data_IF_412855738641
#
_entry.id   IF_412855738641
#
_cell.length_a   1.000
_cell.length_b   1.000
_cell.length_c   1.000
_cell.angle_alpha   90.00
_cell.angle_beta   90.00
_cell.angle_gamma   90.00
#
_symmetry.space_group_name_H-M   'P 1'
#
loop_
_entity.id
_entity.type
_entity.pdbx_description
1 polymer ?
#
# COMPACT_ATOMS: atom_id res chain seq x y z
N UNK A 1 12.19 2.17 23.94
CA UNK A 1 11.63 2.99 24.28
C UNK A 1 9.78 2.43 23.14
N UNK A 2 9.10 2.22 23.55
CA UNK A 2 7.79 1.82 23.32
C UNK A 2 7.09 2.94 22.30
N UNK A 3 7.73 2.74 20.75
CA UNK A 3 7.31 3.10 19.77
C UNK A 3 5.74 2.88 19.52
N UNK A 4 4.99 4.28 19.36
CA UNK A 4 3.93 3.77 19.46
C UNK A 4 3.38 3.04 17.87
N UNK A 5 2.56 1.46 18.22
CA UNK A 5 2.33 1.27 16.71
C UNK A 5 1.72 1.72 15.83
N UNK A 6 1.58 1.44 14.67
CA UNK A 6 0.50 2.12 14.02
C UNK A 6 -1.01 2.24 14.46
N UNK A 7 -1.50 0.58 14.41
CA UNK A 7 -2.48 0.19 14.98
C UNK A 7 -3.26 1.24 16.19
N UNK A 8 -2.28 1.70 17.49
CA UNK A 8 -2.03 2.53 18.23
C UNK A 8 -2.42 3.46 18.27
N UNK A 9 -1.63 4.09 17.00
CA UNK A 9 -2.18 5.76 16.33
C UNK A 9 -3.62 6.25 15.72
N UNK A 10 -3.99 4.90 14.98
CA UNK A 10 -5.12 4.84 14.28
C UNK A 10 -6.04 4.59 15.63
N UNK A 11 -5.87 4.50 17.15
CA UNK A 11 -6.72 3.72 17.90
C UNK A 11 -6.88 5.04 18.49
N UNK A 12 -6.05 6.12 18.91
CA UNK A 12 -6.09 7.48 18.97
C UNK A 12 -6.64 7.96 18.19
N UNK A 13 -6.43 8.19 16.87
CA UNK A 13 -6.98 9.33 15.98
C UNK A 13 -8.46 9.14 15.99
N UNK A 14 -8.87 7.83 16.10
CA UNK A 14 -10.83 7.24 16.25
C UNK A 14 -10.88 7.66 17.29
N UNK A 15 -10.27 7.52 18.82
CA UNK A 15 -10.31 8.08 19.61
C UNK A 15 -10.56 9.49 20.64
N UNK A 16 -9.62 10.54 19.92
CA UNK A 16 -9.54 11.80 19.66
C UNK A 16 -10.15 12.46 18.77
N UNK A 17 -11.24 11.89 17.84
CA UNK A 17 -12.29 12.47 15.79
C UNK A 17 -13.29 13.44 17.05
N UNK A 18 -13.00 14.29 17.57
CA UNK A 18 -13.78 15.00 18.26
C UNK A 18 -13.43 16.94 18.39
N UNK A 19 -14.33 17.73 17.77
CA UNK A 19 -13.99 19.01 17.50
C UNK A 19 -12.74 19.71 19.06
N UNK A 20 -13.42 19.28 19.66
CA UNK A 20 -12.68 19.10 20.94
C UNK A 20 -11.31 18.96 21.34
N UNK A 21 -10.90 18.05 20.63
CA UNK A 21 -9.89 17.25 20.25
C UNK A 21 -8.70 18.02 19.11
N UNK A 22 -9.25 18.53 18.09
CA UNK A 22 -9.26 18.78 16.79
C UNK A 22 -7.28 18.87 16.77
N UNK A 23 -6.57 19.54 17.93
CA UNK A 23 -4.97 19.65 17.68
C UNK A 23 -4.63 18.30 17.59
N UNK A 24 -4.90 17.47 18.52
CA UNK A 24 -4.24 16.14 18.83
C UNK A 24 -4.40 15.67 17.51
N UNK A 25 -6.02 15.41 16.97
CA UNK A 25 -6.15 14.61 16.04
C UNK A 25 -5.35 15.16 14.48
N UNK A 26 -5.32 16.58 14.90
CA UNK A 26 -4.27 17.14 13.57
C UNK A 26 -2.84 16.54 13.90
N UNK A 27 -2.59 16.97 15.06
CA UNK A 27 -0.77 16.37 15.54
C UNK A 27 -0.96 14.74 14.86
N UNK A 28 -1.31 13.55 15.31
CA UNK A 28 -1.56 12.89 15.21
C UNK A 28 -1.64 12.49 13.51
N UNK A 29 -2.40 12.96 12.59
CA UNK A 29 -2.71 12.52 11.31
C UNK A 29 -1.13 13.47 10.44
N UNK A 30 -0.57 14.45 10.69
CA UNK A 30 0.24 15.28 10.08
C UNK A 30 1.81 14.97 10.00
N UNK A 31 2.03 14.49 11.75
CA UNK A 31 3.29 14.55 12.22
C UNK A 31 3.61 12.77 12.47
N UNK A 32 2.41 12.54 13.54
CA UNK A 32 2.51 10.91 14.18
C UNK A 32 2.71 9.55 13.00
N UNK A 33 1.67 9.70 11.80
CA UNK A 33 1.37 9.04 11.36
C UNK A 33 2.59 9.13 10.13
N UNK A 34 2.65 9.95 9.58
CA UNK A 34 3.73 10.55 8.21
C UNK A 34 5.02 9.99 9.37
N UNK A 35 5.19 9.83 10.38
CA UNK A 35 6.51 9.64 10.94
C UNK A 35 6.76 8.22 11.13
N UNK A 36 6.05 7.51 11.51
CA UNK A 36 5.52 6.03 11.42
C UNK A 36 5.59 5.44 10.39
N UNK A 37 4.62 5.83 9.08
CA UNK A 37 4.87 5.66 7.73
C UNK A 37 6.61 5.42 7.59
N UNK A 38 7.35 6.66 7.34
CA UNK A 38 8.73 6.98 7.28
C UNK A 38 9.70 5.62 7.59
N UNK A 39 8.75 5.25 8.65
CA UNK A 39 10.21 4.44 9.43
C UNK A 39 9.66 2.96 9.18
N UNK A 40 8.93 2.45 8.59
CA UNK A 40 8.29 1.02 7.69
C UNK A 40 8.92 1.51 6.29
N UNK A 41 8.90 2.43 5.92
CA UNK A 41 9.79 2.33 4.57
C UNK A 41 11.42 1.98 4.29
N UNK A 42 12.00 1.39 4.07
CA UNK A 42 13.51 0.86 3.21
C UNK A 42 13.74 2.42 2.65
N UNK A 43 14.47 2.65 3.50
CA UNK A 43 15.42 3.89 2.81
C UNK A 43 16.15 3.73 1.29
N UNK A 44 16.87 2.28 1.03
CA UNK A 44 16.92 2.24 0.39
C UNK A 44 16.19 1.47 -1.31
N UNK A 45 15.42 1.29 -0.93
CA UNK A 45 14.18 0.36 -2.14
C UNK A 45 14.21 1.17 -2.95
N UNK A 46 15.06 1.32 -3.94
CA UNK A 46 15.01 1.79 -5.41
C UNK A 46 13.73 1.38 -6.29
N UNK A 47 13.08 2.06 -6.75
CA UNK A 47 12.06 1.57 -7.87
C UNK A 47 12.43 0.53 -8.97
N UNK A 48 11.83 -0.51 -8.79
CA UNK A 48 12.38 -1.78 -9.69
C UNK A 48 11.19 -1.73 -10.63
N UNK A 49 11.55 -1.26 -11.96
CA UNK A 49 10.57 -1.99 -13.40
C UNK A 49 10.54 -3.34 -13.44
N UNK A 50 9.16 -4.21 -13.31
CA UNK A 50 9.29 -5.48 -13.38
C UNK A 50 7.88 -6.11 -13.93
N UNK A 51 8.09 -7.15 -14.84
CA UNK A 51 6.68 -7.24 -15.75
C UNK A 51 6.31 -8.81 -14.92
N UNK A 52 4.66 -8.34 -15.06
CA UNK A 52 4.20 -9.43 -14.23
C UNK A 52 3.30 -10.48 -15.69
N UNK A 53 3.41 -11.75 -15.49
CA UNK A 53 2.69 -12.31 -16.26
C UNK A 53 1.08 -12.65 -15.77
N UNK A 54 0.24 -12.23 -15.93
CA UNK A 54 -1.30 -12.70 -15.56
C UNK A 54 -2.51 -12.99 -16.17
N UNK A 55 -3.23 -13.63 -16.37
CA UNK A 55 -3.99 -14.46 -17.48
C UNK A 55 -3.38 -14.35 -18.77
N UNK A 56 -2.91 -14.51 -19.08
CA UNK A 56 -1.84 -14.82 -20.15
C UNK A 56 -1.68 -13.55 -20.88
N UNK A 57 -2.00 -12.41 -20.03
CA UNK A 57 -1.62 -11.16 -20.48
C UNK A 57 -0.16 -10.69 -19.05
N UNK A 58 0.81 -9.71 -20.01
CA UNK A 58 2.05 -9.14 -19.48
C UNK A 58 1.41 -7.40 -18.95
N UNK A 59 1.48 -7.37 -17.73
CA UNK A 59 1.25 -6.28 -17.26
C UNK A 59 2.63 -5.69 -16.55
N UNK A 60 2.87 -4.30 -16.55
CA UNK A 60 4.12 -3.48 -16.39
C UNK A 60 4.09 -3.32 -15.13
N UNK A 61 4.43 -3.72 -13.91
CA UNK A 61 4.56 -3.37 -12.65
C UNK A 61 5.51 -2.88 -11.75
N UNK A 62 5.85 -1.91 -10.95
CA UNK A 62 6.84 -1.33 -9.97
C UNK A 62 7.10 -1.71 -8.92
N UNK A 63 8.23 -2.62 -8.76
CA UNK A 63 8.53 -3.46 -7.35
C UNK A 63 9.00 -1.68 -6.23
N UNK A 64 8.48 -1.20 -5.37
CA UNK A 64 9.12 -0.39 -4.63
C UNK A 64 8.56 -0.82 -3.19
N UNK A 65 9.46 0.30 -2.07
CA UNK A 65 8.81 -0.03 -0.87
C UNK A 65 8.03 -1.69 -0.10
N UNK A 66 8.91 -2.35 -0.41
CA UNK A 66 8.40 -4.01 -0.60
C UNK A 66 6.83 -4.44 -1.36
N UNK A 67 6.48 -3.18 -2.07
CA UNK A 67 4.82 -3.40 -2.30
C UNK A 67 4.81 -3.14 -4.07
N UNK A 68 4.05 -4.16 -4.55
CA UNK A 68 3.86 -4.39 -6.34
C UNK A 68 3.12 -3.15 -6.76
N UNK A 69 3.53 -2.18 -7.54
CA UNK A 69 2.78 -1.07 -7.80
C UNK A 69 2.06 -1.41 -9.44
N UNK A 70 1.08 -1.56 -9.92
CA UNK A 70 0.63 -0.97 -11.58
C UNK A 70 -0.17 0.72 -11.76
N UNK A 71 0.36 0.64 -13.09
CA UNK A 71 0.12 1.69 -13.63
C UNK A 71 -1.36 2.01 -13.54
N UNK A 72 -2.11 3.40 -13.01
CA UNK A 72 -3.71 3.18 -12.93
C UNK A 72 -4.58 3.36 -14.14
N UNK A 73 -3.25 3.85 -15.36
CA UNK A 73 -4.09 3.50 -16.65
C UNK A 73 -3.79 2.11 -17.21
N UNK A 74 -2.99 0.82 -17.02
CA UNK A 74 -3.50 -0.30 -16.62
C UNK A 74 -4.28 -1.28 -15.50
N UNK A 75 -4.52 -0.20 -14.64
CA UNK A 75 -6.02 -1.38 -13.97
C UNK A 75 -7.00 -1.47 -14.24
N UNK A 76 -7.87 -0.66 -15.05
CA UNK A 76 -9.33 -1.32 -15.87
C UNK A 76 -8.83 -2.67 -16.12
N UNK A 77 -7.70 -2.45 -17.06
CA UNK A 77 -7.72 -4.10 -17.92
C UNK A 77 -7.10 -5.37 -17.03
N UNK A 78 -6.40 -4.57 -16.15
CA UNK A 78 -6.05 -5.58 -14.75
C UNK A 78 -7.52 -6.30 -14.05
N UNK A 79 -8.41 -5.35 -13.90
CA UNK A 79 -9.53 -5.84 -13.02
C UNK A 79 -10.46 -6.26 -14.45
N UNK A 80 -11.09 -5.86 -14.98
CA UNK A 80 -11.79 -6.71 -15.89
C UNK A 80 -11.25 -8.43 -16.38
N UNK A 81 -9.69 -8.42 -16.54
CA UNK A 81 -9.43 -10.03 -16.37
C UNK A 81 -9.70 -10.83 -14.88
N UNK A 82 -9.30 -10.12 -14.03
CA UNK A 82 -9.81 -10.86 -12.36
C UNK A 82 -11.38 -10.83 -12.67
N UNK A 83 -12.30 -10.42 -12.76
CA UNK A 83 -13.63 -11.11 -13.25
C UNK A 83 -13.79 -12.37 -13.71
N UNK A 84 -13.36 -12.45 -14.62
CA UNK A 84 -13.54 -13.37 -15.93
C UNK A 84 -13.11 -14.96 -14.86
N UNK A 85 -13.96 -15.86 -14.71
CA UNK A 85 -12.78 -17.03 -14.07
C UNK A 85 -12.33 -18.07 -14.65
N UNK A 86 -12.62 -18.04 -16.06
CA UNK A 86 -12.27 -18.54 -16.43
C UNK A 86 -10.59 -18.62 -17.18
N UNK A 87 -10.00 -16.87 -16.77
CA UNK A 87 -9.22 -16.38 -16.79
C UNK A 87 -8.04 -16.30 -15.18
N UNK A 88 -8.90 -16.92 -14.25
CA UNK A 88 -8.33 -17.06 -12.96
C UNK A 88 -7.13 -17.88 -12.66
N UNK A 89 -6.29 -18.04 -13.22
CA UNK A 89 -5.07 -18.15 -12.94
C UNK A 89 -3.87 -17.29 -12.02
N UNK A 90 -3.07 -18.72 -11.39
CA UNK A 90 -2.72 -17.42 -10.30
C UNK A 90 -1.69 -16.80 -10.40
N UNK A 91 -1.94 -15.51 -10.01
CA UNK A 91 -0.98 -14.22 -10.46
C UNK A 91 0.30 -14.30 -9.95
N UNK A 92 1.32 -13.87 -11.12
CA UNK A 92 3.02 -14.17 -10.78
C UNK A 92 3.59 -13.37 -9.66
N UNK A 93 2.82 -12.81 -9.26
CA UNK A 93 2.95 -11.73 -8.12
C UNK A 93 3.33 -12.26 -6.85
N UNK A 94 2.25 -13.60 -6.60
CA UNK A 94 2.52 -14.14 -5.48
C UNK A 94 3.97 -15.59 -5.61
N UNK A 95 4.41 -15.27 -6.44
CA UNK A 95 6.06 -15.97 -6.53
C UNK A 95 6.68 -14.56 -6.63
N UNK A 96 6.97 -13.24 -6.65
CA UNK A 96 7.78 -12.55 -6.38
C UNK A 96 8.05 -12.54 -5.28
N UNK A 97 7.70 -12.70 -3.71
CA UNK A 97 7.88 -12.73 -2.17
C UNK A 97 9.01 -12.81 -2.18
#
# INVERSE_FOLDING_TARGET
MPAISEAGAYRLLYRFNHPEHRSISRWLSEEVLPTLYDRHRDPDATPLRARMTWTNQQVNVLKWQGDLWIARRDLPVFLAAHDDPALSDEPSWMRMR
#
